data_IF_905986535446
#
_entry.id   IF_905986535446
#
_cell.length_a   1.000
_cell.length_b   1.000
_cell.length_c   1.000
_cell.angle_alpha   90.00
_cell.angle_beta   90.00
_cell.angle_gamma   90.00
#
_symmetry.space_group_name_H-M   'P 1'
#
loop_
_entity.id
_entity.type
_entity.pdbx_description
1 polymer ?
#
# COMPACT_ATOMS: atom_id res chain seq x y z
N UNK A 1 8.65 16.31 -34.86
CA UNK A 1 8.81 14.50 -34.80
C UNK A 1 9.74 13.65 -33.91
N UNK A 2 10.97 14.21 -33.66
CA UNK A 2 12.23 13.71 -33.03
C UNK A 2 11.59 13.70 -31.49
N UNK A 3 10.87 15.04 -30.59
CA UNK A 3 10.41 15.09 -29.76
C UNK A 3 8.66 13.72 -29.39
N UNK A 4 8.27 13.58 -30.38
CA UNK A 4 7.26 12.88 -29.84
C UNK A 4 7.57 11.31 -29.68
N UNK A 5 8.64 10.96 -30.84
CA UNK A 5 9.03 9.87 -31.18
C UNK A 5 9.79 9.47 -29.56
N UNK A 6 10.91 10.49 -28.94
CA UNK A 6 11.59 10.10 -27.77
C UNK A 6 10.90 10.11 -26.55
N UNK A 7 9.32 10.96 -26.46
CA UNK A 7 8.25 11.13 -25.55
C UNK A 7 8.08 10.03 -25.31
N UNK A 8 7.91 8.64 -26.75
CA UNK A 8 7.08 7.75 -26.44
C UNK A 8 8.02 6.46 -26.35
N UNK A 9 8.63 6.83 -26.55
CA UNK A 9 9.75 5.77 -26.34
C UNK A 9 10.00 5.49 -24.29
N UNK A 10 9.91 7.21 -23.85
CA UNK A 10 9.98 7.12 -22.16
C UNK A 10 8.81 6.51 -22.10
N UNK A 11 7.07 6.77 -22.48
CA UNK A 11 6.40 6.33 -22.18
C UNK A 11 6.67 4.33 -22.38
N UNK A 12 6.74 4.09 -23.19
CA UNK A 12 6.98 2.36 -23.07
C UNK A 12 8.39 1.99 -22.49
N UNK A 13 9.37 2.53 -21.70
CA UNK A 13 9.98 2.59 -20.79
C UNK A 13 9.17 2.67 -19.63
N UNK A 14 8.71 3.27 -19.25
CA UNK A 14 7.53 3.90 -17.91
C UNK A 14 6.52 2.76 -17.74
N UNK A 15 6.03 2.36 -18.95
CA UNK A 15 5.48 1.00 -19.01
C UNK A 15 6.12 -0.47 -18.50
N UNK A 16 6.92 -0.60 -19.15
CA UNK A 16 8.22 -1.97 -19.05
C UNK A 16 8.34 -1.84 -17.44
N UNK A 17 8.78 -0.39 -17.29
CA UNK A 17 9.74 -0.25 -15.41
C UNK A 17 8.36 -0.45 -14.59
N UNK A 18 6.94 -0.18 -15.26
CA UNK A 18 5.92 -0.46 -14.01
C UNK A 18 5.82 -2.02 -14.01
N UNK A 19 5.79 -2.94 -15.74
CA UNK A 19 5.43 -4.33 -15.84
C UNK A 19 6.40 -4.85 -14.53
N UNK A 20 7.96 -4.78 -14.34
CA UNK A 20 9.05 -4.88 -13.08
C UNK A 20 8.66 -4.73 -12.11
N UNK A 21 7.97 -3.51 -11.79
CA UNK A 21 7.23 -3.47 -10.67
C UNK A 21 6.32 -4.07 -10.15
N UNK A 22 5.01 -4.45 -11.06
CA UNK A 22 3.93 -5.09 -10.04
C UNK A 22 2.96 -5.61 -11.16
N UNK A 23 4.15 -6.47 -12.51
CA UNK A 23 3.50 -7.47 -13.31
C UNK A 23 2.43 -6.37 -14.33
N UNK A 24 1.87 -7.66 -15.36
CA UNK A 24 1.07 -7.08 -16.53
C UNK A 24 0.38 -5.81 -16.29
N UNK A 25 -0.38 -5.69 -14.86
CA UNK A 25 -1.39 -4.21 -15.03
C UNK A 25 -0.34 -3.14 -15.51
N UNK A 26 0.94 -2.80 -15.51
CA UNK A 26 1.91 -2.03 -16.01
C UNK A 26 1.66 -1.74 -17.55
N UNK A 27 1.25 -2.55 -18.28
CA UNK A 27 0.55 -2.88 -19.57
C UNK A 27 -0.98 -2.60 -19.84
N UNK A 28 -1.46 -3.75 -19.25
CA UNK A 28 -3.13 -4.03 -19.49
C UNK A 28 -3.75 -2.26 -19.19
N UNK A 29 -3.48 -1.78 -18.18
CA UNK A 29 -4.42 -0.61 -17.62
C UNK A 29 -3.93 0.62 -18.69
N UNK A 30 -2.53 1.02 -18.94
CA UNK A 30 -2.12 1.83 -19.78
C UNK A 30 -2.86 1.34 -21.59
N UNK A 31 -2.95 0.35 -21.33
CA UNK A 31 -3.68 -0.30 -23.19
C UNK A 31 -5.13 -0.02 -23.49
N UNK A 32 -5.69 -0.95 -22.40
CA UNK A 32 -7.47 -0.72 -22.16
C UNK A 32 -7.99 1.02 -21.66
N UNK A 33 -7.17 2.02 -21.14
CA UNK A 33 -7.00 3.42 -21.60
C UNK A 33 -7.07 4.09 -22.58
N UNK A 34 -5.97 3.45 -23.55
CA UNK A 34 -5.98 3.86 -24.45
C UNK A 34 -7.12 3.05 -25.78
N UNK A 35 -7.08 2.22 -25.48
CA UNK A 35 -8.46 1.75 -26.38
C UNK A 35 -9.83 2.34 -25.57
N UNK A 36 -9.97 2.39 -24.97
CA UNK A 36 -11.88 3.23 -24.34
C UNK A 36 -11.50 4.57 -25.09
N UNK A 37 -10.32 5.22 -24.69
CA UNK A 37 -10.06 6.66 -25.18
C UNK A 37 -9.96 6.99 -26.53
N UNK A 38 -9.41 5.84 -27.66
CA UNK A 38 -9.51 5.91 -28.91
C UNK A 38 -11.27 6.19 -29.00
N UNK A 39 -12.14 5.26 -28.64
CA UNK A 39 -13.61 5.47 -29.41
C UNK A 39 -14.33 6.52 -28.78
N UNK A 40 -14.08 6.41 -27.36
CA UNK A 40 -14.57 8.29 -26.47
C UNK A 40 -14.08 8.96 -27.29
N UNK A 41 -13.10 9.34 -27.67
CA UNK A 41 -12.56 10.76 -28.76
C UNK A 41 -12.41 10.20 -30.17
N UNK A 42 -13.12 9.69 -30.71
CA UNK A 42 -12.85 9.67 -32.26
C UNK A 42 -11.74 9.78 -32.50
N UNK A 43 -10.65 9.50 -32.39
CA UNK A 43 -9.01 9.46 -32.62
C UNK A 43 -8.68 7.67 -33.04
N UNK A 44 -8.47 7.66 -34.42
CA UNK A 44 -8.27 6.28 -34.04
C UNK A 44 -6.41 6.50 -34.80
N UNK A 45 -6.30 8.01 -35.07
CA UNK A 45 -4.86 7.89 -35.42
C UNK A 45 -3.65 8.09 -34.48
N UNK A 46 -4.69 7.75 -33.16
CA UNK A 46 -2.99 8.33 -32.35
C UNK A 46 -2.52 6.37 -32.38
N UNK A 47 -3.42 5.56 -32.50
CA UNK A 47 -2.33 4.17 -32.90
C UNK A 47 -0.75 4.66 -33.64
N UNK A 48 -1.43 4.91 -34.95
CA UNK A 48 0.26 5.66 -35.27
C UNK A 48 1.05 6.31 -35.07
N UNK A 49 0.67 7.31 -33.68
CA UNK A 49 1.50 7.89 -33.17
C UNK A 49 2.15 7.64 -31.90
N UNK A 50 2.75 6.37 -31.92
CA UNK A 50 2.95 5.03 -30.32
C UNK A 50 4.49 4.69 -30.75
N UNK A 51 4.95 4.91 -31.81
CA UNK A 51 5.64 5.14 -32.11
C UNK A 51 6.20 2.62 -31.68
N UNK A 52 5.43 2.18 -32.28
CA UNK A 52 5.67 0.75 -31.62
C UNK A 52 6.80 0.12 -31.70
N UNK A 53 7.12 -0.12 -32.95
CA UNK A 53 8.07 -0.96 -33.30
C UNK A 53 9.16 -0.55 -32.47
N UNK A 54 10.38 0.43 -32.64
CA UNK A 54 11.23 0.68 -31.73
C UNK A 54 10.29 0.72 -29.94
N UNK A 55 9.00 1.59 -29.98
CA UNK A 55 8.88 1.63 -28.43
C UNK A 55 8.78 -0.43 -28.03
N UNK A 56 8.48 -1.07 -28.70
CA UNK A 56 8.26 -3.01 -27.80
C UNK A 56 9.57 -3.06 -27.80
N UNK A 57 10.77 -2.57 -28.51
CA UNK A 57 11.97 -3.01 -28.13
C UNK A 57 12.32 -2.64 -27.45
N UNK A 58 12.37 -1.24 -26.82
CA UNK A 58 12.56 -0.68 -25.96
C UNK A 58 11.68 -1.86 -24.61
N UNK A 59 10.26 -1.80 -24.52
CA UNK A 59 9.85 -2.32 -23.67
C UNK A 59 10.39 -3.67 -23.24
N UNK A 60 10.57 -4.87 -24.42
CA UNK A 60 11.34 -6.28 -24.02
C UNK A 60 12.43 -5.96 -23.77
N UNK A 61 13.75 -5.31 -24.20
CA UNK A 61 14.86 -5.11 -23.51
C UNK A 61 14.48 -5.03 -22.08
N UNK A 62 13.80 -4.13 -21.55
CA UNK A 62 13.89 -4.17 -20.18
C UNK A 62 13.32 -5.02 -19.28
N UNK A 63 12.19 -5.68 -19.63
CA UNK A 63 11.76 -6.19 -18.90
C UNK A 63 11.66 -8.31 -19.40
N UNK A 64 12.22 -8.57 -20.29
CA UNK A 64 12.01 -10.06 -21.11
C UNK A 64 13.79 -10.39 -19.99
N UNK A 65 14.96 -9.55 -19.85
CA UNK A 65 16.28 -10.56 -19.15
C UNK A 65 15.83 -10.74 -17.75
N UNK A 66 15.14 -10.30 -17.21
CA UNK A 66 15.03 -11.00 -15.84
C UNK A 66 13.70 -11.74 -15.67
N UNK A 67 12.62 -11.90 -16.63
CA UNK A 67 11.38 -12.58 -16.63
C UNK A 67 12.29 -14.17 -17.91
N UNK A 68 12.89 -13.84 -18.63
CA UNK A 68 13.74 -15.27 -18.65
C UNK A 68 14.66 -15.78 -18.02
N UNK A 69 15.15 -15.24 -17.13
CA UNK A 69 16.92 -15.76 -16.23
C UNK A 69 16.14 -16.71 -15.08
N UNK A 70 14.78 -15.77 -13.95
CA UNK A 70 14.38 -16.58 -13.65
C UNK A 70 13.06 -17.34 -13.71
N UNK A 71 12.83 -18.04 -14.60
CA UNK A 71 12.24 -18.84 -15.23
C UNK A 71 12.80 -19.77 -15.89
N UNK A 72 14.41 -19.67 -16.17
CA UNK A 72 15.34 -20.91 -16.47
C UNK A 72 15.60 -21.17 -14.90
N UNK A 73 16.20 -20.67 -14.08
CA UNK A 73 16.29 -21.00 -12.97
C UNK A 73 15.30 -21.40 -12.05
N UNK A 74 13.68 -21.26 -12.04
CA UNK A 74 12.65 -21.27 -11.15
C UNK A 74 11.45 -22.13 -12.47
N UNK A 75 11.46 -22.93 -13.23
CA UNK A 75 10.50 -23.09 -13.92
C UNK A 75 9.19 -23.33 -13.71
N UNK A 76 8.76 -23.45 -12.25
CA UNK A 76 7.48 -23.41 -11.85
C UNK A 76 7.11 -21.45 -11.74
N UNK A 77 7.71 -20.25 -12.08
CA UNK A 77 7.67 -19.44 -11.78
C UNK A 77 6.67 -18.66 -12.94
N UNK A 78 6.34 -18.91 -14.03
CA UNK A 78 5.41 -18.78 -14.96
C UNK A 78 4.20 -18.97 -14.64
N UNK A 79 4.33 -19.98 -14.21
CA UNK A 79 2.28 -20.88 -13.74
C UNK A 79 2.33 -19.77 -12.83
N UNK A 80 3.42 -19.51 -11.78
CA UNK A 80 2.92 -19.11 -10.48
C UNK A 80 2.26 -17.56 -11.18
N UNK A 81 3.55 -16.93 -11.71
CA UNK A 81 3.04 -15.42 -11.59
C UNK A 81 1.99 -15.15 -12.66
N UNK A 82 2.82 -15.59 -14.13
CA UNK A 82 1.41 -15.35 -14.98
C UNK A 82 0.13 -15.37 -14.52
N UNK A 83 -0.35 -16.96 -14.60
CA UNK A 83 -1.31 -17.95 -14.04
C UNK A 83 -2.10 -17.02 -12.60
N UNK A 84 -1.53 -17.53 -11.93
CA UNK A 84 -2.34 -17.43 -10.25
C UNK A 84 -2.17 -16.22 -10.09
N UNK A 85 -0.70 -15.46 -10.17
CA UNK A 85 -1.03 -14.21 -9.96
C UNK A 85 -2.03 -12.93 -10.40
N UNK A 86 -2.10 -13.53 -11.78
CA UNK A 86 -3.02 -12.08 -12.72
C UNK A 86 -4.12 -12.86 -13.42
N UNK A 87 -4.55 -13.86 -13.48
CA UNK A 87 -5.33 -14.24 -14.27
C UNK A 87 -6.57 -14.63 -13.24
N UNK A 88 -5.97 -16.09 -12.19
CA UNK A 88 -7.12 -16.62 -11.44
C UNK A 88 -6.89 -16.02 -10.26
N UNK A 89 -6.17 -15.22 -9.91
CA UNK A 89 -6.39 -13.54 -8.60
C UNK A 89 -7.45 -12.49 -9.42
N UNK A 90 -7.53 -12.24 -10.44
CA UNK A 90 -8.32 -11.54 -11.08
C UNK A 90 -9.93 -12.25 -11.22
N UNK A 91 -9.76 -13.49 -11.81
CA UNK A 91 -11.28 -14.18 -11.67
C UNK A 91 -11.86 -14.41 -10.91
N UNK A 92 -10.97 -15.12 -9.71
CA UNK A 92 -11.52 -16.00 -8.82
C UNK A 92 -12.11 -15.23 -7.03
N UNK A 93 -12.95 -15.51 -6.28
CA UNK A 93 -13.13 -15.00 -5.34
C UNK A 93 -12.11 -15.70 -4.10
N UNK A 94 -10.64 -16.13 -4.13
CA UNK A 94 -9.72 -17.31 -3.81
C UNK A 94 -9.18 -16.16 -2.40
N UNK A 95 -8.87 -14.97 -2.61
CA UNK A 95 -8.61 -14.03 -1.58
C UNK A 95 -9.51 -13.69 -1.01
N UNK A 96 -10.11 -13.68 0.37
CA UNK A 96 -10.89 -13.34 0.65
C UNK A 96 -10.44 -11.98 0.94
N UNK A 97 -10.49 -11.28 0.24
CA UNK A 97 -10.73 -9.75 0.15
C UNK A 97 -11.77 -8.76 -0.43
N UNK A 98 -12.67 -9.77 -0.59
CA UNK A 98 -14.63 -9.22 -1.04
C UNK A 98 -14.45 -7.42 -0.53
N UNK A 99 -14.40 -6.79 -1.29
CA UNK A 99 -15.77 -5.53 -0.51
C UNK A 99 -16.47 -5.18 -1.61
N UNK A 100 -17.21 -4.27 -1.13
CA UNK A 100 -18.56 -3.21 -1.49
C UNK A 100 -18.10 -2.63 -2.86
N UNK A 101 -18.86 -2.73 -4.50
CA UNK A 101 -18.52 -2.33 -5.27
C UNK A 101 -18.07 -0.49 -5.24
N UNK A 102 -18.90 0.03 -3.86
CA UNK A 102 -18.15 1.49 -3.51
C UNK A 102 -17.09 1.29 -2.51
N UNK A 103 -16.09 0.33 -2.45
CA UNK A 103 -15.26 0.16 -1.48
C UNK A 103 -14.10 1.32 -1.99
N UNK A 104 -13.85 1.74 -2.80
CA UNK A 104 -13.19 2.79 -3.41
C UNK A 104 -13.71 4.30 -3.60
N UNK A 105 -15.22 4.78 -3.64
CA UNK A 105 -15.64 5.57 -2.86
C UNK A 105 -15.34 6.73 -1.99
N UNK A 106 -14.97 5.81 -0.85
CA UNK A 106 -14.20 6.81 0.71
C UNK A 106 -12.74 6.76 0.48
N UNK A 107 -12.31 6.05 0.21
CA UNK A 107 -10.74 6.13 -0.31
C UNK A 107 -10.38 7.04 -1.27
N UNK A 108 -11.16 7.40 -2.51
CA UNK A 108 -11.12 8.14 -3.57
C UNK A 108 -11.10 9.83 -2.50
N UNK A 109 -12.51 9.79 -1.84
CA UNK A 109 -13.06 10.96 -1.31
C UNK A 109 -11.97 11.70 0.15
N UNK A 110 -11.14 10.36 0.60
CA UNK A 110 -10.09 11.21 1.54
C UNK A 110 -8.84 11.16 0.85
N UNK A 111 -8.48 10.52 0.21
CA UNK A 111 -6.87 10.85 -0.77
C UNK A 111 -7.38 12.16 -1.45
N UNK A 112 -8.68 12.48 -1.97
CA UNK A 112 -8.64 13.87 -2.74
C UNK A 112 -8.39 15.12 -1.81
N UNK A 113 -8.55 14.95 -0.29
CA UNK A 113 -8.13 16.08 0.48
C UNK A 113 -6.90 16.83 0.42
N UNK A 114 -6.53 18.16 0.21
CA UNK A 114 -7.59 19.24 0.31
C UNK A 114 -8.55 19.57 -0.81
N UNK A 115 -8.35 19.11 -1.24
CA UNK A 115 -8.94 18.80 -3.58
C UNK A 115 -10.25 18.58 -3.28
N UNK A 116 -11.15 18.03 -2.09
CA UNK A 116 -12.06 17.85 -2.52
C UNK A 116 -13.23 18.23 -2.72
N UNK A 117 -13.44 19.58 -3.04
CA UNK A 117 -14.12 20.97 -3.74
C UNK A 117 -13.89 20.69 -5.17
N UNK A 118 -12.83 20.53 -5.56
CA UNK A 118 -12.13 20.88 -7.19
C UNK A 118 -13.03 19.78 -8.05
N UNK A 119 -13.34 18.37 -7.24
CA UNK A 119 -12.66 17.10 -7.75
C UNK A 119 -14.42 16.72 -9.21
N UNK A 120 -14.79 17.49 -8.87
CA UNK A 120 -16.34 17.04 -9.82
C UNK A 120 -15.72 18.19 -11.07
N UNK A 121 -15.23 19.53 -10.51
CA UNK A 121 -14.97 20.29 -11.77
C UNK A 121 -13.67 19.52 -12.43
N UNK A 122 -12.66 19.29 -11.96
CA UNK A 122 -11.63 18.54 -12.76
C UNK A 122 -12.16 17.61 -13.67
N UNK A 123 -13.36 16.44 -13.06
CA UNK A 123 -14.10 15.39 -13.88
C UNK A 123 -14.56 16.33 -15.00
N UNK A 124 -16.00 17.92 -14.82
CA UNK A 124 -16.37 18.34 -15.73
C UNK A 124 -15.34 18.65 -16.93
N UNK A 125 -14.28 19.23 -16.61
CA UNK A 125 -13.66 19.49 -17.87
C UNK A 125 -12.80 18.93 -18.89
N UNK A 126 -12.92 17.58 -18.09
CA UNK A 126 -12.44 16.21 -18.77
C UNK A 126 -13.73 15.94 -20.39
N UNK A 127 -14.81 15.84 -19.76
CA UNK A 127 -15.84 15.69 -20.24
C UNK A 127 -16.29 17.08 -21.33
N UNK A 128 -15.71 18.18 -21.21
CA UNK A 128 -16.28 19.84 -21.98
C UNK A 128 -15.40 19.89 -22.80
N UNK A 129 -14.36 19.24 -22.78
CA UNK A 129 -13.29 19.22 -23.74
C UNK A 129 -13.22 18.64 -25.46
N UNK A 130 -13.64 19.46 -26.19
CA UNK A 130 -13.79 18.99 -27.67
C UNK A 130 -13.19 19.86 -28.53
N UNK A 131 -12.04 18.93 -28.76
CA UNK A 131 -11.38 19.80 -30.17
C UNK A 131 -10.76 18.41 -30.91
N UNK A 132 -10.04 19.23 -31.94
CA UNK A 132 -9.83 18.45 -33.30
C UNK A 132 -8.22 17.75 -33.08
N UNK A 133 -8.38 16.15 -32.88
CA UNK A 133 -7.43 15.63 -32.23
C UNK A 133 -6.76 14.91 -31.31
N UNK A 134 -6.00 15.16 -30.85
CA UNK A 134 -5.36 14.73 -29.54
C UNK A 134 -5.73 15.48 -28.52
N UNK A 135 -6.77 15.00 -27.33
CA UNK A 135 -7.98 15.11 -26.33
C UNK A 135 -6.86 15.21 -25.07
N UNK A 136 -6.08 15.68 -24.63
CA UNK A 136 -5.21 15.43 -23.49
C UNK A 136 -6.26 15.38 -21.97
N UNK A 137 -7.27 16.47 -21.80
CA UNK A 137 -7.81 16.13 -20.44
C UNK A 137 -9.14 15.11 -20.97
N UNK A 138 -9.22 14.35 -21.93
CA UNK A 138 -9.85 13.18 -22.28
C UNK A 138 -9.32 12.62 -22.02
N UNK A 139 -8.44 12.19 -22.13
CA UNK A 139 -7.20 10.66 -21.75
C UNK A 139 -7.28 10.54 -20.30
N UNK A 140 -6.95 12.03 -19.81
CA UNK A 140 -6.50 12.30 -17.86
C UNK A 140 -8.08 11.56 -17.44
N UNK A 141 -9.52 11.82 -17.72
CA UNK A 141 -10.52 11.33 -17.40
C UNK A 141 -10.98 9.86 -18.03
N UNK A 142 -10.75 9.55 -18.53
CA UNK A 142 -10.35 8.07 -19.23
C UNK A 142 -9.71 7.29 -18.40
N UNK A 143 -8.26 7.87 -18.32
CA UNK A 143 -7.67 7.03 -17.45
C UNK A 143 -7.91 6.88 -15.84
N UNK A 144 -8.30 7.90 -15.20
CA UNK A 144 -9.03 7.92 -13.70
C UNK A 144 -10.77 7.30 -14.05
N UNK A 145 -11.24 7.31 -14.81
CA UNK A 145 -12.51 6.56 -14.89
C UNK A 145 -12.37 5.45 -14.81
N UNK A 146 -11.77 4.86 -16.05
CA UNK A 146 -11.06 3.26 -16.42
C UNK A 146 -10.78 2.72 -15.30
N UNK A 147 -9.31 3.05 -14.70
CA UNK A 147 -9.00 2.31 -13.57
C UNK A 147 -9.73 2.46 -12.66
N UNK A 148 -10.54 3.52 -11.89
CA UNK A 148 -11.31 3.52 -10.89
C UNK A 148 -12.76 2.15 -11.21
N UNK A 149 -13.44 2.17 -11.92
CA UNK A 149 -14.18 1.22 -12.22
C UNK A 149 -13.67 0.09 -12.10
N UNK A 150 -12.52 -0.30 -12.97
CA UNK A 150 -11.94 -2.24 -13.60
C UNK A 150 -11.60 -1.97 -11.94
N UNK A 151 -10.80 -1.81 -10.56
CA UNK A 151 -10.73 -1.84 -9.34
C UNK A 151 -12.01 -1.95 -8.93
N UNK A 152 -12.91 -1.56 -9.01
CA UNK A 152 -14.36 -1.53 -8.31
C UNK A 152 -15.10 -2.94 -8.46
N UNK A 153 -14.99 -3.63 -9.45
CA UNK A 153 -15.53 -4.60 -9.75
C UNK A 153 -14.87 -5.73 -9.56
N UNK A 154 -13.33 -5.67 -9.24
CA UNK A 154 -12.67 -6.47 -9.17
C UNK A 154 -12.65 -7.44 -7.54
N UNK A 155 -12.42 -8.81 -7.62
CA UNK A 155 -12.97 -9.96 -6.75
C UNK A 155 -12.17 -9.19 -5.46
N UNK A 156 -10.47 -9.52 -5.62
CA UNK A 156 -9.85 -8.63 -4.42
C UNK A 156 -9.72 -7.01 -4.77
N UNK A 157 -9.44 -6.75 -3.23
CA UNK A 157 -9.20 -5.02 -3.26
C UNK A 157 -8.19 -4.80 -2.12
N UNK A 158 -7.35 -3.80 -2.85
CA UNK A 158 -6.90 -3.00 -1.39
C UNK A 158 -6.65 -1.71 -1.92
N UNK A 159 -6.55 -1.09 -0.77
CA UNK A 159 -6.76 0.69 -0.69
C UNK A 159 -5.34 1.01 -1.77
N UNK A 160 -4.79 0.37 -2.13
CA UNK A 160 -2.95 1.03 -3.13
C UNK A 160 -3.62 0.76 -4.35
N UNK A 161 -4.78 -0.08 -4.60
CA UNK A 161 -4.95 -0.16 -6.19
C UNK A 161 -5.50 1.00 -7.17
N UNK A 162 -6.08 1.78 -6.21
CA UNK A 162 -6.30 3.10 -7.19
C UNK A 162 -4.99 4.33 -7.19
N UNK A 163 -4.03 3.82 -6.29
CA UNK A 163 -3.45 4.95 -6.10
C UNK A 163 -2.82 5.46 -7.80
N UNK A 164 -2.80 5.13 -8.85
CA UNK A 164 -3.06 5.47 -10.39
C UNK A 164 -3.28 6.34 -10.87
N UNK A 165 -4.48 6.41 -10.20
CA UNK A 165 -5.67 7.70 -10.53
C UNK A 165 -5.17 8.84 -10.00
N UNK A 166 -4.46 8.94 -9.05
CA UNK A 166 -4.25 10.83 -8.44
C UNK A 166 -3.49 11.68 -9.45
N UNK A 167 -2.29 11.02 -10.24
CA UNK A 167 -1.84 11.80 -11.05
C UNK A 167 -2.63 12.63 -12.05
N UNK A 168 -3.26 12.02 -12.73
CA UNK A 168 -4.10 12.01 -13.32
C UNK A 168 -5.36 13.08 -13.28
N UNK A 169 -6.10 12.85 -12.28
CA UNK A 169 -6.66 13.79 -11.25
C UNK A 169 -6.57 15.05 -10.86
N UNK A 170 -5.40 15.01 -10.56
CA UNK A 170 -4.51 16.60 -10.04
C UNK A 170 -4.11 16.88 -11.51
N UNK A 171 -4.04 16.73 -12.22
CA UNK A 171 -3.79 17.02 -13.99
C UNK A 171 -5.14 17.56 -14.17
N UNK A 172 -6.17 16.99 -14.22
CA UNK A 172 -7.48 17.66 -14.70
C UNK A 172 -7.95 18.64 -13.85
N UNK A 173 -7.82 18.50 -12.18
CA UNK A 173 -7.58 20.03 -11.39
C UNK A 173 -7.12 20.99 -12.17
N UNK A 174 -5.43 20.85 -12.26
CA UNK A 174 -4.61 21.41 -12.84
C UNK A 174 -5.36 22.03 -13.65
N UNK A 175 -5.76 21.78 -14.86
CA UNK A 175 -6.54 22.40 -16.27
C UNK A 175 -7.42 23.15 -16.11
N UNK A 176 -8.47 22.38 -14.92
CA UNK A 176 -9.54 23.38 -14.34
C UNK A 176 -9.48 24.93 -13.63
N UNK A 177 -7.84 24.90 -12.46
CA UNK A 177 -7.43 25.88 -12.22
C UNK A 177 -7.26 27.01 -13.08
N UNK A 178 -6.72 27.11 -14.51
CA UNK A 178 -6.41 28.02 -15.36
C UNK A 178 -7.71 28.87 -15.13
N UNK A 179 -8.89 28.31 -15.20
CA UNK A 179 -9.91 29.26 -15.58
C UNK A 179 -11.41 29.32 -14.39
N UNK A 180 -10.25 28.90 -13.15
CA UNK A 180 -11.27 28.30 -12.18
C UNK A 180 -11.94 30.06 -11.36
N UNK A 181 -13.17 30.18 -10.60
CA UNK A 181 -14.07 30.86 -10.23
C UNK A 181 -13.46 31.71 -8.91
N UNK A 182 -13.50 32.22 -8.38
CA UNK A 182 -13.24 33.22 -6.61
C UNK A 182 -14.26 32.04 -6.05
N UNK A 183 -15.43 31.86 -6.26
CA UNK A 183 -16.64 31.24 -5.89
C UNK A 183 -16.05 29.63 -5.30
N UNK A 184 -15.66 28.72 -6.23
CA UNK A 184 -15.05 27.50 -6.47
C UNK A 184 -13.54 27.54 -5.46
N UNK A 185 -12.71 28.34 -5.97
CA UNK A 185 -11.96 28.53 -4.97
C UNK A 185 -12.64 28.21 -3.42
N UNK A 186 -13.16 29.52 -2.93
CA UNK A 186 -14.19 29.47 -1.59
C UNK A 186 -14.38 28.22 -1.35
N UNK A 187 -15.32 27.50 -2.07
CA UNK A 187 -15.92 26.44 -1.87
C UNK A 187 -14.72 25.33 -1.07
N UNK A 188 -14.10 25.23 -1.73
CA UNK A 188 -12.73 24.57 -1.54
C UNK A 188 -12.12 24.59 -0.66
N UNK A 189 -11.54 25.87 -0.08
CA UNK A 189 -10.86 26.34 1.03
C UNK A 189 -12.05 25.93 2.55
N UNK A 190 -13.69 26.44 2.25
CA UNK A 190 -14.73 26.22 3.21
C UNK A 190 -15.04 24.59 3.69
N UNK A 191 -14.77 23.75 2.49
CA UNK A 191 -14.86 22.34 2.17
C UNK A 191 -13.31 21.91 3.40
N UNK A 192 -11.94 22.59 2.99
CA UNK A 192 -10.97 21.81 4.34
C UNK A 192 -11.28 22.24 5.57
N UNK A 193 -12.04 23.90 5.50
CA UNK A 193 -12.22 24.37 7.05
C UNK A 193 -13.18 23.38 7.33
N UNK A 194 -14.08 22.57 6.85
CA UNK A 194 -15.33 22.34 7.90
C UNK A 194 -14.76 20.55 8.20
N UNK A 195 -13.69 19.92 7.28
CA UNK A 195 -12.99 19.13 7.68
C UNK A 195 -12.13 19.08 8.57
N UNK A 196 -11.35 20.30 8.70
CA UNK A 196 -10.21 20.61 9.56
C UNK A 196 -11.28 20.69 11.35
N UNK A 197 -12.47 20.91 10.98
CA UNK A 197 -13.57 21.34 12.36
C UNK A 197 -13.70 20.28 12.99
N UNK A 198 -14.37 19.46 11.53
CA UNK A 198 -14.77 18.02 12.19
C UNK A 198 -13.85 17.20 12.80
N UNK A 199 -12.51 17.07 12.52
CA UNK A 199 -11.79 16.97 13.07
C UNK A 199 -11.17 17.14 14.21
N UNK A 200 -10.92 18.42 14.66
CA UNK A 200 -11.15 18.90 15.80
C UNK A 200 -12.33 18.44 16.98
N UNK A 201 -13.70 18.43 16.30
CA UNK A 201 -14.76 18.11 16.92
C UNK A 201 -14.61 16.99 17.10
N UNK A 202 -14.47 15.51 16.69
CA UNK A 202 -14.31 14.38 16.85
C UNK A 202 -12.93 14.17 17.32
N UNK A 203 -12.17 14.54 17.60
CA UNK A 203 -10.77 14.00 17.97
C UNK A 203 -10.70 13.35 19.14
N UNK A 204 -11.05 13.34 20.60
CA UNK A 204 -11.46 12.99 21.07
C UNK A 204 -11.91 11.24 21.57
N UNK A 205 -12.75 11.20 20.26
CA UNK A 205 -13.11 9.70 20.05
C UNK A 205 -12.10 9.29 19.44
N UNK A 206 -10.93 9.33 18.96
CA UNK A 206 -9.69 8.52 18.46
C UNK A 206 -9.14 7.47 19.28
N UNK A 207 -9.29 7.21 20.72
CA UNK A 207 -9.16 6.51 21.69
C UNK A 207 -9.96 5.10 21.93
N UNK A 208 -11.13 5.64 21.06
CA UNK A 208 -12.76 4.28 21.39
C UNK A 208 -11.83 3.48 19.68
N UNK A 209 -10.98 4.02 18.95
CA UNK A 209 -10.38 3.09 18.13
C UNK A 209 -9.45 1.69 18.93
N UNK A 210 -9.30 1.89 19.90
CA UNK A 210 -8.09 0.90 20.63
C UNK A 210 -8.90 -0.68 21.11
N UNK A 211 -8.22 -1.70 20.60
CA UNK A 211 -8.93 -2.75 20.66
C UNK A 211 -8.23 -3.76 22.24
N UNK A 212 -7.46 -2.86 22.91
CA UNK A 212 -7.35 -3.32 23.91
C UNK A 212 -6.41 -2.32 24.94
N UNK A 213 -6.15 -2.59 25.92
CA UNK A 213 -5.34 -1.88 27.12
C UNK A 213 -4.17 -1.40 26.57
N UNK A 214 -3.79 -2.00 26.57
CA UNK A 214 -1.95 -1.68 25.48
C UNK A 214 -2.26 -0.89 24.65
N UNK A 215 -3.09 -0.91 23.65
CA UNK A 215 -3.34 0.33 22.63
C UNK A 215 -3.98 1.77 22.42
N UNK A 216 -4.37 1.78 24.06
CA UNK A 216 -5.24 2.69 24.24
C UNK A 216 -4.45 3.75 24.62
N UNK A 217 -3.03 3.86 25.51
CA UNK A 217 -2.18 4.59 25.43
C UNK A 217 -1.26 4.98 23.87
N UNK A 218 -1.13 4.28 23.29
CA UNK A 218 -1.10 4.63 21.83
C UNK A 218 -1.78 5.53 21.44
N UNK A 219 -3.15 4.95 21.15
CA UNK A 219 -4.27 6.12 20.73
C UNK A 219 -4.28 7.47 21.07
N UNK A 220 -3.67 7.25 22.74
CA UNK A 220 -4.29 8.58 23.00
C UNK A 220 -3.00 9.78 23.18
N UNK A 221 -1.92 8.95 22.52
CA UNK A 221 -0.76 9.78 22.31
C UNK A 221 -0.82 10.34 20.67
N UNK A 222 -1.66 9.24 19.79
CA UNK A 222 -1.79 9.90 18.58
C UNK A 222 -3.23 10.99 18.95
N UNK A 223 -3.43 11.24 19.33
CA UNK A 223 -4.70 12.65 19.40
C UNK A 223 -4.00 13.79 19.28
N UNK A 224 -2.63 14.31 19.94
CA UNK A 224 -2.17 15.57 19.63
C UNK A 224 -2.40 15.89 18.23
N UNK A 225 -1.25 14.88 17.47
CA UNK A 225 -0.98 14.89 16.24
C UNK A 225 -2.34 14.60 15.11
N UNK A 226 -3.38 14.43 15.74
CA UNK A 226 -4.63 14.32 15.00
C UNK A 226 -5.15 15.85 14.88
N UNK A 227 -5.46 16.41 16.34
CA UNK A 227 -5.37 17.87 16.55
C UNK A 227 -4.89 18.75 15.56
N UNK A 228 -3.45 18.63 15.90
CA UNK A 228 -2.59 19.50 14.87
C UNK A 228 -2.79 19.48 13.26
N UNK A 229 -3.48 17.85 12.96
CA UNK A 229 -3.75 18.17 11.24
C UNK A 229 -5.11 18.79 11.08
N UNK A 230 -5.46 18.51 12.06
CA UNK A 230 -7.13 19.06 12.15
C UNK A 230 -7.09 20.74 12.34
N UNK A 231 -6.31 21.59 13.04
CA UNK A 231 -6.06 22.81 13.32
C UNK A 231 -5.30 23.06 11.79
N UNK A 232 -4.33 22.26 11.10
CA UNK A 232 -3.23 22.81 9.60
C UNK A 232 -4.58 22.89 8.90
N UNK A 233 -5.54 21.69 8.67
CA UNK A 233 -6.33 22.06 7.90
C UNK A 233 -7.51 22.91 8.10
N UNK A 234 -7.82 23.58 9.17
CA UNK A 234 -8.63 24.43 9.09
C UNK A 234 -8.33 25.87 8.67
N UNK A 235 -6.93 25.69 9.70
CA UNK A 235 -6.34 27.28 9.56
C UNK A 235 -5.82 27.87 7.92
N UNK A 236 -5.30 26.83 7.28
CA UNK A 236 -5.13 26.78 5.63
C UNK A 236 -6.50 26.91 5.18
N UNK A 237 -7.30 26.03 5.25
CA UNK A 237 -9.27 26.54 4.54
C UNK A 237 -9.15 28.25 5.06
N UNK A 238 -9.21 28.59 6.24
CA UNK A 238 -9.56 30.10 6.46
C UNK A 238 -8.61 30.76 6.03
N UNK A 239 -7.24 30.82 5.84
CA UNK A 239 -6.35 31.66 5.58
C UNK A 239 -6.22 31.89 3.36
N UNK A 240 -7.10 30.16 3.07
CA UNK A 240 -7.30 29.98 1.45
C UNK A 240 -8.32 30.66 1.35
N UNK A 241 -9.18 30.97 1.95
CA UNK A 241 -10.68 31.96 1.96
C UNK A 241 -10.23 32.93 1.81
N UNK A 242 -9.78 33.55 3.05
CA UNK A 242 -8.89 35.06 2.69
C UNK A 242 -8.48 35.59 1.65
N UNK A 243 -7.52 34.50 1.83
CA UNK A 243 -6.42 34.68 0.19
C UNK A 243 -7.68 34.31 -1.36
N UNK A 244 -8.78 34.32 -1.43
CA UNK A 244 -9.70 34.06 -2.44
C UNK A 244 -9.38 34.59 -4.11
N UNK A 245 -8.96 36.02 -3.61
CA UNK A 245 -8.69 36.77 -4.51
C UNK A 245 -7.78 36.76 -5.53
N UNK A 246 -6.88 35.79 -4.90
CA UNK A 246 -5.04 36.00 -5.64
C UNK A 246 -5.55 34.39 -5.54
N UNK A 247 -6.17 33.80 -6.94
CA UNK A 247 -5.83 32.45 -7.15
C UNK A 247 -4.60 31.31 -6.47
N UNK A 248 -3.73 32.01 -6.91
CA UNK A 248 -2.25 31.03 -6.89
C UNK A 248 -1.88 30.96 -5.36
N UNK A 249 -2.34 31.83 -4.51
CA UNK A 249 -1.87 31.97 -3.23
C UNK A 249 -2.71 31.23 -2.63
N UNK A 250 -4.09 31.12 -2.80
CA UNK A 250 -5.01 30.34 -2.13
C UNK A 250 -4.92 29.16 -2.63
N UNK A 251 -4.34 28.12 -3.80
CA UNK A 251 -3.78 26.93 -3.99
C UNK A 251 -2.68 26.80 -3.23
N UNK A 252 -1.57 27.40 -3.53
CA UNK A 252 -0.55 27.08 -2.57
C UNK A 252 -0.64 27.03 -1.13
N UNK A 253 -1.60 28.16 -0.71
CA UNK A 253 -2.13 27.41 1.17
C UNK A 253 -3.05 26.26 0.96
N UNK A 254 -3.73 25.95 0.27
CA UNK A 254 -4.46 24.63 0.54
C UNK A 254 -3.64 23.54 0.31
N UNK A 255 -2.52 23.73 -0.57
CA UNK A 255 -1.66 22.42 -0.47
C UNK A 255 -0.70 22.15 0.60
N UNK A 256 0.03 23.49 0.94
CA UNK A 256 0.87 23.19 1.80
C UNK A 256 0.43 22.63 3.56
N UNK A 257 -1.36 23.40 3.66
CA UNK A 257 -2.10 22.69 4.52
C UNK A 257 -2.28 21.30 4.36
N UNK A 258 -2.69 20.78 3.15
CA UNK A 258 -3.26 19.67 2.95
C UNK A 258 -1.58 18.71 3.57
N UNK A 259 -0.34 19.30 3.00
CA UNK A 259 0.51 18.30 2.69
C UNK A 259 0.98 18.38 4.46
N UNK A 260 1.14 19.37 5.44
CA UNK A 260 1.78 19.24 6.20
C UNK A 260 0.71 18.65 7.21
N UNK A 261 -0.41 18.46 7.17
CA UNK A 261 -1.86 17.73 7.70
C UNK A 261 -1.57 16.19 7.72
N UNK A 262 -1.11 16.22 6.48
CA UNK A 262 -0.89 14.78 5.90
C UNK A 262 -0.08 14.03 6.69
N UNK A 263 1.36 15.05 6.62
CA UNK A 263 3.01 14.62 7.51
C UNK A 263 2.40 14.43 8.95
N UNK A 264 1.62 14.99 9.65
CA UNK A 264 1.35 15.20 10.90
C UNK A 264 0.50 13.53 11.33
N UNK A 265 -0.38 13.20 10.27
CA UNK A 265 -0.75 12.22 10.68
C UNK A 265 -0.21 11.03 10.66
N UNK A 266 1.37 11.19 9.70
CA UNK A 266 1.53 10.01 9.12
C UNK A 266 2.41 9.97 10.18
N UNK A 267 3.17 10.80 10.72
CA UNK A 267 4.53 10.85 11.79
C UNK A 267 3.34 10.40 12.95
N UNK A 268 2.23 10.94 13.44
CA UNK A 268 1.72 10.74 14.47
C UNK A 268 1.31 9.05 14.63
N UNK A 269 1.19 8.40 13.71
CA UNK A 269 0.86 7.44 13.44
C UNK A 269 2.26 6.25 14.19
N UNK A 270 3.43 6.58 13.91
CA UNK A 270 4.56 5.69 14.49
C UNK A 270 4.67 5.06 15.32
N UNK A 271 4.00 5.44 16.83
CA UNK A 271 4.30 4.73 17.91
C UNK A 271 3.40 3.38 17.44
N UNK A 272 2.01 3.75 16.96
CA UNK A 272 1.14 2.22 16.66
C UNK A 272 2.07 1.55 15.57
N UNK A 273 2.95 1.91 14.79
CA UNK A 273 3.64 1.05 13.60
C UNK A 273 4.59 0.43 14.19
N UNK A 274 5.45 1.04 15.35
CA UNK A 274 6.20 0.42 15.87
C UNK A 274 5.92 -0.80 16.55
N UNK A 275 4.92 -0.82 17.57
CA UNK A 275 3.95 -1.52 18.49
C UNK A 275 3.73 -2.88 17.23
N UNK A 276 3.00 -2.46 15.93
CA UNK A 276 2.69 -2.94 14.97
C UNK A 276 3.90 -4.61 14.42
N UNK A 277 4.94 -3.28 14.75
CA UNK A 277 6.33 -4.40 14.11
C UNK A 277 7.23 -5.04 14.91
N UNK A 278 6.62 -4.89 16.13
CA UNK A 278 7.46 -5.27 17.29
C UNK A 278 8.57 -4.83 17.74
N UNK A 279 9.04 -3.54 17.52
CA UNK A 279 10.07 -2.80 17.87
C UNK A 279 10.68 -3.12 18.75
N UNK A 280 9.84 -2.57 19.92
CA UNK A 280 9.73 -2.53 21.12
C UNK A 280 10.86 -3.66 21.76
N UNK A 281 10.35 -4.69 21.22
CA UNK A 281 11.09 -5.86 21.80
C UNK A 281 12.39 -6.89 20.96
N UNK A 282 12.65 -5.77 20.13
CA UNK A 282 14.45 -6.16 19.26
C UNK A 282 14.90 -6.25 20.59
N UNK A 283 15.21 -5.26 20.87
CA UNK A 283 16.80 -4.73 21.95
C UNK A 283 16.95 -6.73 23.00
N UNK A 284 15.46 -7.09 23.34
CA UNK A 284 15.32 -8.25 24.34
C UNK A 284 15.97 -9.19 23.81
N UNK A 285 15.79 -9.26 22.58
CA UNK A 285 15.48 -10.02 21.21
C UNK A 285 17.09 -10.72 21.59
N UNK A 286 17.58 -9.22 20.92
CA UNK A 286 18.95 -9.05 20.71
C UNK A 286 20.47 -9.66 21.79
N UNK A 287 19.31 -9.33 23.30
CA UNK A 287 20.59 -9.86 24.17
C UNK A 287 20.49 -11.21 24.18
N UNK A 288 19.97 -11.91 23.67
CA UNK A 288 19.95 -13.28 23.65
C UNK A 288 20.48 -14.10 22.59
N UNK A 289 20.72 -13.63 21.39
CA UNK A 289 21.11 -14.01 20.28
C UNK A 289 22.47 -13.94 20.19
N UNK A 290 22.63 -15.18 19.75
CA UNK A 290 24.18 -15.16 19.14
C UNK A 290 23.92 -15.23 17.29
N UNK A 291 25.53 -15.49 16.93
CA UNK A 291 25.54 -15.49 14.91
C UNK A 291 24.75 -17.32 14.63
N UNK A 292 24.66 -17.69 15.28
CA UNK A 292 24.10 -19.24 15.57
C UNK A 292 23.00 -19.25 15.95
N UNK A 293 22.20 -18.28 16.54
CA UNK A 293 20.90 -18.69 17.00
C UNK A 293 19.83 -18.36 15.55
N UNK A 294 19.63 -19.93 16.12
CA UNK A 294 18.08 -20.33 15.11
C UNK A 294 16.78 -19.69 15.29
N UNK A 295 15.42 -19.49 14.78
CA UNK A 295 14.62 -18.68 15.10
C UNK A 295 13.41 -19.32 14.43
N UNK A 296 12.34 -19.19 14.80
CA UNK A 296 11.30 -20.10 14.29
C UNK A 296 10.00 -18.99 14.70
N UNK A 297 9.27 -19.03 13.79
CA UNK A 297 7.71 -18.87 13.69
C UNK A 297 6.69 -19.73 13.77
N UNK A 298 5.86 -19.78 15.17
CA UNK A 298 5.15 -20.58 15.29
C UNK A 298 3.90 -20.24 15.01
N UNK A 299 3.15 -21.07 13.91
CA UNK A 299 1.37 -21.05 14.19
C UNK A 299 0.93 -19.03 14.01
N UNK A 300 2.28 -18.44 13.19
CA UNK A 300 2.51 -17.26 12.70
C UNK A 300 3.02 -17.17 11.64
N UNK A 301 2.75 -15.99 11.03
CA UNK A 301 3.86 -14.98 9.84
C UNK A 301 4.13 -13.63 10.60
N UNK A 302 5.27 -13.73 10.27
CA UNK A 302 6.05 -11.82 11.10
C UNK A 302 6.77 -11.44 9.60
N UNK A 303 6.20 -9.84 9.17
CA UNK A 303 6.92 -9.19 8.11
C UNK A 303 8.11 -8.29 8.78
N UNK A 304 7.73 -8.07 10.21
CA UNK A 304 8.74 -6.93 10.10
C UNK A 304 10.07 -7.46 11.25
N UNK A 305 9.71 -7.96 12.07
CA UNK A 305 10.68 -8.36 13.13
C UNK A 305 11.97 -9.64 12.39
N UNK A 306 11.49 -9.84 11.18
CA UNK A 306 12.84 -10.82 10.45
C UNK A 306 13.84 -9.64 10.06
N UNK A 307 13.70 -8.83 9.65
CA UNK A 307 13.92 -7.48 8.64
C UNK A 307 15.07 -6.38 10.37
N UNK A 308 14.40 -6.22 11.25
CA UNK A 308 15.26 -5.77 12.44
C UNK A 308 15.92 -6.59 12.80
N UNK A 309 15.79 -8.13 12.90
CA UNK A 309 16.89 -8.87 14.02
C UNK A 309 18.21 -9.06 12.75
N UNK A 310 17.69 -8.27 11.42
CA UNK A 310 18.67 -9.10 10.86
C UNK A 310 18.61 -10.78 10.42
N UNK A 311 17.39 -11.63 10.52
CA UNK A 311 17.68 -12.71 10.52
C UNK A 311 16.56 -13.60 9.63
N UNK A 312 16.67 -14.63 9.08
CA UNK A 312 15.73 -15.25 8.70
C UNK A 312 14.90 -16.21 9.80
N UNK A 313 13.57 -16.30 9.26
CA UNK A 313 13.07 -17.41 10.35
C UNK A 313 12.29 -18.77 9.88
N UNK A 314 12.76 -19.84 10.37
CA UNK A 314 12.19 -21.46 9.92
C UNK A 314 10.42 -21.19 10.45
N UNK A 315 9.27 -20.74 9.26
CA UNK A 315 7.80 -20.96 9.72
C UNK A 315 7.77 -22.42 10.38
N UNK A 316 6.99 -22.77 11.25
CA UNK A 316 6.02 -23.96 11.99
C UNK A 316 4.63 -23.88 12.07
N UNK A 317 4.20 -24.35 11.49
CA UNK A 317 2.84 -25.11 10.99
C UNK A 317 1.80 -23.83 10.69
N UNK A 318 1.98 -23.13 10.00
CA UNK A 318 1.57 -21.95 9.55
C UNK A 318 2.05 -21.31 8.37
N UNK A 319 2.28 -21.87 6.86
CA UNK A 319 2.98 -20.93 5.64
C UNK A 319 2.48 -19.66 5.57
N UNK A 320 1.21 -19.19 5.50
CA UNK A 320 0.88 -18.07 5.18
C UNK A 320 0.86 -17.85 3.66
N UNK A 321 1.45 -16.65 2.66
CA UNK A 321 2.15 -15.96 1.53
C UNK A 321 3.73 -17.04 1.03
N UNK A 322 3.76 -17.66 1.80
CA UNK A 322 4.85 -19.05 1.70
C UNK A 322 4.65 -20.04 1.16
N UNK A 323 3.62 -20.60 1.23
CA UNK A 323 3.09 -21.70 0.92
C UNK A 323 3.49 -22.48 -0.26
N UNK A 324 3.61 -21.47 -1.23
CA UNK A 324 3.95 -22.12 -2.59
C UNK A 324 5.37 -22.32 -2.66
N UNK A 325 6.30 -21.37 -2.03
CA UNK A 325 7.81 -21.83 -1.76
C UNK A 325 8.47 -22.94 -1.24
N UNK A 326 7.39 -23.05 0.11
CA UNK A 326 7.69 -24.35 0.95
C UNK A 326 7.13 -25.38 0.11
N UNK A 327 6.39 -25.48 -0.48
CA UNK A 327 5.81 -26.87 -1.38
C UNK A 327 7.19 -27.82 -2.19
N UNK A 328 7.90 -26.09 -2.77
CA UNK A 328 9.12 -26.65 -3.60
C UNK A 328 10.35 -26.89 -3.11
N UNK A 329 10.83 -26.10 -1.39
CA UNK A 329 11.38 -26.39 -0.27
C UNK A 329 10.37 -26.86 0.76
N UNK A 330 10.54 -28.14 1.02
CA UNK A 330 10.18 -28.13 2.41
C UNK A 330 11.00 -28.58 3.46
N UNK A 331 12.38 -28.78 3.40
CA UNK A 331 13.14 -28.78 4.14
C UNK A 331 13.37 -27.36 5.22
N UNK A 332 12.54 -26.24 4.07
CA UNK A 332 12.67 -25.17 4.71
C UNK A 332 11.95 -24.78 5.63
N UNK A 333 11.23 -25.84 6.51
CA UNK A 333 10.24 -25.40 7.18
C UNK A 333 9.38 -26.57 7.82
N UNK A 334 8.77 -26.22 9.19
CA UNK A 334 8.06 -27.21 10.34
C UNK A 334 6.67 -27.39 9.55
N UNK A 335 5.87 -28.64 9.04
CA UNK A 335 4.92 -28.36 8.61
C UNK A 335 3.73 -28.31 9.78
N UNK A 336 4.33 -29.59 11.07
CA UNK A 336 3.80 -29.94 12.29
C UNK A 336 4.33 -29.68 13.13
N UNK A 337 3.19 -28.62 13.68
CA UNK A 337 3.91 -28.28 15.42
C UNK A 337 3.72 -29.11 16.21
N UNK A 338 3.50 -30.52 15.99
CA UNK A 338 4.09 -31.70 17.08
C UNK A 338 5.95 -31.92 16.37
N UNK A 339 6.46 -31.87 15.19
CA UNK A 339 7.89 -32.02 14.88
C UNK A 339 8.56 -30.67 15.99
N UNK A 340 7.92 -29.98 15.86
CA UNK A 340 9.04 -28.79 16.35
C UNK A 340 8.33 -28.79 17.91
N UNK A 341 7.57 -29.30 18.76
CA UNK A 341 7.37 -29.57 20.30
C UNK A 341 8.22 -30.71 20.30
N UNK A 342 8.64 -31.63 19.96
CA UNK A 342 9.85 -32.80 19.65
C UNK A 342 11.19 -32.33 19.72
N UNK A 343 11.20 -31.23 18.78
CA UNK A 343 12.74 -31.04 18.39
C UNK A 343 13.34 -29.69 19.62
N UNK A 344 11.89 -29.21 19.73
CA UNK A 344 12.26 -27.58 21.07
C UNK A 344 12.61 -28.64 22.21
N UNK A 345 11.60 -29.41 22.49
CA UNK A 345 11.86 -30.07 24.17
C UNK A 345 13.73 -31.05 24.11
N UNK A 346 14.14 -31.48 22.80
CA UNK A 346 14.81 -31.96 22.92
C UNK A 346 16.58 -31.20 22.88
N UNK A 347 15.96 -29.83 22.74
CA UNK A 347 17.30 -29.10 22.72
C UNK A 347 17.47 -28.06 24.02
N UNK A 348 16.01 -28.16 24.82
CA UNK A 348 15.78 -27.01 25.58
C UNK A 348 17.20 -27.50 26.77
N UNK A 349 17.58 -26.32 27.35
CA UNK A 349 18.92 -26.76 28.26
C UNK A 349 20.15 -26.73 27.41
N UNK A 350 20.28 -27.27 25.93
CA UNK A 350 21.54 -27.50 25.38
C UNK A 350 22.43 -26.53 25.01
N UNK A 351 23.38 -26.45 24.77
CA UNK A 351 23.94 -24.78 23.92
C UNK A 351 23.77 -24.76 22.54
N UNK A 352 22.90 -25.01 22.09
CA UNK A 352 22.14 -24.65 20.64
C UNK A 352 21.14 -23.79 21.58
N UNK A 353 21.30 -22.73 20.80
CA UNK A 353 20.52 -21.16 21.50
C UNK A 353 19.25 -20.99 20.27
N UNK A 354 18.28 -21.47 20.67
CA UNK A 354 16.57 -21.16 19.64
C UNK A 354 15.86 -20.13 20.42
N UNK A 355 15.51 -19.37 19.75
CA UNK A 355 13.83 -18.78 19.19
C UNK A 355 12.87 -18.71 19.16
N UNK A 356 12.03 -18.73 19.77
CA UNK A 356 10.64 -18.80 18.89
C UNK A 356 9.50 -17.70 18.95
N UNK A 357 8.94 -16.94 18.06
CA UNK A 357 7.81 -15.92 17.92
C UNK A 357 6.36 -16.95 17.93
N UNK A 358 5.75 -16.40 18.60
CA UNK A 358 4.33 -17.20 18.38
C UNK A 358 3.48 -16.09 19.25
N UNK A 359 2.28 -16.95 18.61
CA UNK A 359 1.06 -16.00 19.34
C UNK A 359 0.68 -16.45 21.04
N UNK A 360 -0.03 -15.25 21.77
CA UNK A 360 -0.31 -15.85 23.49
C UNK A 360 -1.05 -16.72 23.11
N UNK A 361 -1.89 -17.54 22.06
CA UNK A 361 -2.72 -18.68 22.87
C UNK A 361 -1.76 -19.44 22.62
N UNK A 362 -0.76 -19.71 21.39
CA UNK A 362 -0.44 -20.50 20.89
C UNK A 362 0.93 -21.09 22.28
N UNK A 363 1.46 -19.82 22.97
CA UNK A 363 2.33 -20.17 23.90
C UNK A 363 1.84 -20.74 25.10
N UNK A 364 0.24 -20.27 25.80
CA UNK A 364 -0.85 -20.96 26.21
C UNK A 364 -0.72 -22.19 26.26
N UNK A 365 -1.04 -22.90 25.42
CA UNK A 365 -1.31 -23.94 24.53
C UNK A 365 -0.33 -24.72 24.64
N UNK A 366 0.97 -24.22 24.25
CA UNK A 366 2.46 -25.00 24.52
C UNK A 366 2.45 -25.32 25.99
N UNK A 367 2.49 -24.24 26.64
CA UNK A 367 2.86 -24.47 28.38
C UNK A 367 1.90 -25.58 28.58
N UNK A 368 1.19 -25.44 28.18
CA UNK A 368 -0.35 -26.64 29.06
C UNK A 368 0.08 -28.13 28.87
N UNK A 369 0.37 -28.05 27.41
CA UNK A 369 1.29 -29.41 26.88
C UNK A 369 2.78 -29.82 27.63
N UNK A 370 2.69 -28.85 28.52
CA UNK A 370 4.06 -29.05 29.68
C UNK A 370 5.45 -29.10 28.64
N UNK A 371 5.64 -27.88 27.59
CA UNK A 371 6.62 -27.49 27.38
C UNK A 371 7.05 -26.69 27.56
N UNK A 372 8.48 -26.63 28.13
CA UNK A 372 9.59 -26.00 28.77
C UNK A 372 10.23 -24.68 27.93
N UNK A 373 9.58 -23.26 27.97
CA UNK A 373 10.24 -22.57 27.35
C UNK A 373 10.50 -21.17 28.61
N UNK A 374 10.91 -20.44 27.95
CA UNK A 374 11.24 -18.99 28.94
C UNK A 374 11.18 -17.97 28.14
N UNK A 375 10.59 -17.18 28.56
CA UNK A 375 9.62 -16.01 27.73
C UNK A 375 10.89 -15.07 28.19
N UNK A 376 11.30 -14.25 26.92
CA UNK A 376 12.02 -13.35 26.71
C UNK A 376 11.35 -12.25 26.90
N UNK A 377 10.35 -11.87 25.82
CA UNK A 377 9.81 -10.26 25.84
C UNK A 377 8.15 -11.01 25.50
N UNK A 378 7.26 -10.15 25.73
CA UNK A 378 6.11 -10.52 25.28
C UNK A 378 5.27 -9.26 25.35
N UNK A 379 4.13 -9.16 24.04
CA UNK A 379 3.44 -8.36 23.93
C UNK A 379 1.34 -8.60 23.52
N UNK A 380 0.90 -7.97 23.68
CA UNK A 380 -0.63 -8.65 23.10
C UNK A 380 -0.58 -9.35 21.87
N UNK A 381 0.37 -9.22 21.27
CA UNK A 381 0.23 -9.66 19.79
C UNK A 381 1.10 -10.89 19.87
N UNK A 382 2.57 -11.23 21.11
CA UNK A 382 3.01 -12.15 20.56
C UNK A 382 3.98 -12.31 22.12
N UNK A 383 4.20 -13.74 21.80
CA UNK A 383 5.28 -13.81 23.17
C UNK A 383 6.55 -14.63 22.44
N UNK A 384 7.86 -14.06 23.32
CA UNK A 384 9.16 -14.37 22.58
C UNK A 384 9.56 -15.13 23.30
N UNK A 385 9.78 -16.98 23.12
CA UNK A 385 10.41 -17.33 23.71
C UNK A 385 11.84 -18.33 23.79
N UNK A 386 12.87 -18.47 24.97
CA UNK A 386 14.25 -18.79 24.25
C UNK A 386 14.26 -20.49 25.11
N UNK A 387 14.88 -21.53 24.09
CA UNK A 387 15.13 -22.62 24.99
C UNK A 387 16.18 -23.02 25.96
N UNK A 388 16.95 -21.54 25.99
CA UNK A 388 17.38 -21.49 27.54
C UNK A 388 17.06 -21.59 28.90
N UNK A 389 17.25 -22.16 29.92
CA UNK A 389 16.44 -22.13 30.96
C UNK A 389 16.93 -20.50 31.47
N UNK A 390 16.29 -20.67 32.73
CA UNK A 390 16.42 -19.68 33.79
C UNK A 390 18.26 -19.04 34.31
N UNK A 391 18.56 -18.19 33.80
CA UNK A 391 20.14 -17.99 34.28
C UNK A 391 20.36 -17.95 35.58
#
# INVERSE_FOLDING_TARGET
ATERRNGMLVCWAGMALAVMSKGLIGVVLPGAVLFVYTFVARDWRIWKRLHAGWGLVVFFVITTPWFVLVSIDNPEFPQFFFIHEHFQRFTSKIHHRAGPIYYFVPLLLLGMVPWLGLLAQGFWQGVRNRGNGFQPEKMLLVWAAFIFFFFSISSSKLPSYILPIFPAIALLIACYLRHVTQRVIAINAGVLVAIGLTGLALVNRIPLLAKSDFELPLYTAYLPWVAAAAAIAACGGVLAFLARRHTERSVVLIAVAGFLASQCLMLGHDPLGRFAAGYELVPAVQAEMTPQTHMYLVNRYEQALPFYLERTMTLVAHPDEMEFGLGQQPELWIPELDVFVAQWARRFGTSAREIAIMHPDTYRDLKLRGLSMRVIASDPRRVIVSNQPQP
#
